data_IF_226417989487
#
_entry.id   IF_226417989487
#
_cell.length_a   1.000
_cell.length_b   1.000
_cell.length_c   1.000
_cell.angle_alpha   90.00
_cell.angle_beta   90.00
_cell.angle_gamma   90.00
#
_symmetry.space_group_name_H-M   'P 1'
#
loop_
_entity.id
_entity.type
_entity.pdbx_description
1 polymer ?
#
# COMPACT_ATOMS: atom_id res chain seq x y z
N UNK A 1 6.73 24.31 14.50
CA UNK A 1 6.19 22.59 14.66
C UNK A 1 4.39 22.23 14.77
N UNK A 2 3.57 23.00 14.66
CA UNK A 2 2.46 22.14 14.23
C UNK A 2 1.97 21.47 13.14
N UNK A 3 2.56 22.30 12.36
CA UNK A 3 2.23 22.22 10.78
C UNK A 3 3.20 20.99 10.29
N UNK A 4 4.56 20.64 10.81
CA UNK A 4 4.94 19.54 10.25
C UNK A 4 4.81 18.46 10.76
N UNK A 5 4.15 18.41 12.27
CA UNK A 5 3.41 17.43 12.74
C UNK A 5 2.14 17.06 11.81
N UNK A 6 2.10 17.79 11.43
CA UNK A 6 0.37 17.48 10.67
C UNK A 6 1.00 16.62 9.34
N UNK A 7 2.22 17.35 8.75
CA UNK A 7 2.56 16.92 7.52
C UNK A 7 2.53 15.35 8.03
N UNK A 8 3.16 14.73 8.64
CA UNK A 8 3.79 13.42 9.33
C UNK A 8 2.99 12.75 9.77
N UNK A 9 1.54 12.70 10.10
CA UNK A 9 0.27 12.64 10.01
C UNK A 9 -0.26 12.28 8.77
N UNK A 10 -0.40 12.93 8.36
CA UNK A 10 -1.15 12.90 6.73
C UNK A 10 -0.22 12.01 6.10
N UNK A 11 1.04 11.77 5.91
CA UNK A 11 1.65 10.82 4.78
C UNK A 11 1.55 9.61 5.62
N UNK A 12 1.56 9.59 6.93
CA UNK A 12 1.33 7.97 7.43
C UNK A 12 0.10 7.16 6.82
N UNK A 13 -1.38 8.29 7.17
CA UNK A 13 -2.58 8.24 6.93
C UNK A 13 -2.60 7.27 5.22
N UNK A 14 -1.72 8.62 4.51
CA UNK A 14 -2.12 8.07 2.84
C UNK A 14 -1.20 6.92 3.01
N UNK A 15 -0.34 6.76 3.40
CA UNK A 15 0.71 5.22 3.08
C UNK A 15 -0.39 3.80 3.68
N UNK A 16 -0.49 3.82 4.90
CA UNK A 16 -1.35 3.30 5.15
C UNK A 16 -2.58 2.82 4.80
N UNK A 17 -3.38 3.67 3.75
CA UNK A 17 -4.77 3.79 3.20
C UNK A 17 -4.21 3.29 1.83
N UNK A 18 -2.98 3.43 1.34
CA UNK A 18 -2.48 2.80 0.19
C UNK A 18 -1.86 1.26 0.38
N UNK A 19 -1.48 1.30 1.49
CA UNK A 19 -1.00 -0.46 1.62
C UNK A 19 -2.13 -1.28 1.72
N UNK A 20 -3.37 -0.87 2.61
CA UNK A 20 -4.65 -1.36 2.84
C UNK A 20 -5.04 -1.96 1.59
N UNK A 21 -5.20 -1.09 0.45
CA UNK A 21 -5.78 -1.22 -0.69
C UNK A 21 -4.92 -1.93 -1.87
N UNK A 22 -3.56 -1.85 -1.60
CA UNK A 22 -2.67 -2.76 -2.11
C UNK A 22 -3.02 -4.47 -1.49
N UNK A 23 -2.97 -4.23 -0.25
CA UNK A 23 -3.36 -5.27 0.47
C UNK A 23 -4.48 -6.26 -0.16
N UNK A 24 -5.86 -5.47 -0.34
CA UNK A 24 -7.25 -5.81 -0.65
C UNK A 24 -6.76 -6.49 -2.17
N UNK A 25 -6.24 -5.93 -3.14
CA UNK A 25 -6.25 -6.33 -4.28
C UNK A 25 -5.69 -7.74 -4.33
N UNK A 26 -4.39 -7.88 -3.60
CA UNK A 26 -3.67 -9.02 -3.59
C UNK A 26 -4.59 -10.08 -3.10
N UNK A 27 -5.35 -9.89 -1.96
CA UNK A 27 -6.13 -10.77 -1.32
C UNK A 27 -6.98 -11.12 -2.30
N UNK A 28 -7.93 -10.48 -3.19
CA UNK A 28 -9.36 -10.46 -3.77
C UNK A 28 -8.07 -11.44 -5.19
N UNK A 29 -6.94 -11.61 -5.57
CA UNK A 29 -6.59 -12.37 -6.48
C UNK A 29 -6.14 -13.47 -6.10
N UNK A 30 -5.96 -13.59 -4.51
CA UNK A 30 -5.68 -15.15 -4.27
C UNK A 30 -6.84 -15.50 -4.17
N UNK A 31 -7.74 -15.41 -3.60
CA UNK A 31 -8.94 -15.79 -3.35
C UNK A 31 -9.56 -16.40 -4.90
N UNK A 32 -9.67 -15.40 -6.06
CA UNK A 32 -10.38 -15.69 -7.31
C UNK A 32 -9.32 -16.96 -7.89
N UNK A 33 -8.22 -16.96 -7.87
CA UNK A 33 -7.19 -18.04 -8.20
C UNK A 33 -7.71 -19.22 -7.72
N UNK A 34 -7.87 -18.85 -5.94
CA UNK A 34 -8.66 -20.55 -5.26
C UNK A 34 -9.81 -21.08 -5.59
N UNK A 35 -10.55 -19.83 -6.06
CA UNK A 35 -11.96 -20.61 -6.37
C UNK A 35 -11.85 -21.18 -7.95
N UNK A 36 -10.73 -20.42 -8.98
CA UNK A 36 -10.91 -20.93 -10.53
C UNK A 36 -10.36 -22.46 -9.96
N UNK A 37 -9.28 -22.38 -9.33
CA UNK A 37 -8.32 -23.63 -8.60
C UNK A 37 -9.53 -25.33 -8.90
N UNK A 38 -9.74 -24.47 -7.96
CA UNK A 38 -11.54 -25.56 -7.61
C UNK A 38 -12.23 -26.06 -8.71
N UNK A 39 -12.93 -24.51 -9.13
CA UNK A 39 -13.60 -25.01 -10.63
C UNK A 39 -13.26 -25.80 -11.47
N UNK A 40 -11.65 -25.59 -12.05
CA UNK A 40 -10.99 -26.27 -13.08
C UNK A 40 -10.48 -27.93 -12.33
N UNK A 41 -10.28 -28.32 -11.34
CA UNK A 41 -9.98 -29.43 -10.68
C UNK A 41 -11.19 -29.90 -10.95
N UNK A 42 -12.70 -29.73 -10.40
CA UNK A 42 -13.66 -30.36 -10.63
C UNK A 42 -13.97 -30.69 -12.62
N UNK A 43 -13.85 -29.84 -13.09
CA UNK A 43 -13.93 -29.91 -14.33
C UNK A 43 -12.55 -30.78 -15.30
N UNK A 44 -11.68 -30.90 -14.51
CA UNK A 44 -10.82 -31.77 -15.00
C UNK A 44 -10.91 -33.37 -14.47
N UNK A 45 -11.26 -33.61 -13.41
CA UNK A 45 -11.78 -34.69 -12.42
C UNK A 45 -12.95 -35.73 -13.59
N UNK A 46 -13.89 -34.27 -13.94
CA UNK A 46 -14.97 -34.65 -14.62
C UNK A 46 -14.21 -35.30 -16.05
N UNK A 47 -13.66 -34.46 -16.66
CA UNK A 47 -12.82 -34.77 -17.80
C UNK A 47 -11.90 -35.70 -18.30
N UNK A 48 -11.58 -36.38 -16.98
CA UNK A 48 -10.55 -37.34 -17.21
C UNK A 48 -11.75 -38.92 -16.81
N UNK A 49 -12.76 -39.01 -16.34
CA UNK A 49 -13.84 -39.76 -16.51
C UNK A 49 -14.34 -40.06 -17.34
N UNK A 50 -14.92 -39.09 -18.08
CA UNK A 50 -15.59 -39.14 -19.47
C UNK A 50 -14.45 -39.71 -20.57
N UNK A 51 -13.17 -38.86 -20.64
CA UNK A 51 -11.99 -39.57 -21.42
C UNK A 51 -11.84 -41.02 -21.44
N UNK A 52 -11.49 -41.17 -19.89
CA UNK A 52 -11.78 -42.70 -19.57
C UNK A 52 -12.67 -43.84 -20.26
N UNK A 53 -14.07 -43.12 -20.39
CA UNK A 53 -15.16 -44.33 -20.70
C UNK A 53 -15.29 -44.53 -22.00
N UNK A 54 -14.51 -43.18 -22.82
CA UNK A 54 -14.83 -43.45 -24.59
C UNK A 54 -13.31 -43.94 -25.00
N UNK A 55 -12.18 -44.33 -24.13
CA UNK A 55 -11.45 -45.20 -24.65
C UNK A 55 -10.81 -45.94 -24.02
N UNK A 56 -12.56 -46.63 -23.54
CA UNK A 56 -12.23 -47.89 -23.07
C UNK A 56 -11.75 -48.95 -24.34
N UNK A 57 -10.88 -50.16 -24.18
CA UNK A 57 -10.67 -51.20 -25.35
C UNK A 57 -11.97 -52.40 -25.44
N UNK A 58 -12.44 -52.14 -26.51
CA UNK A 58 -13.66 -53.20 -26.69
C UNK A 58 -12.77 -54.10 -27.10
N UNK A 59 -12.38 -54.05 -27.87
CA UNK A 59 -11.58 -55.43 -28.41
C UNK A 59 -11.14 -56.45 -27.39
N UNK A 60 -10.37 -56.04 -26.30
CA UNK A 60 -9.84 -56.63 -25.26
C UNK A 60 -11.18 -57.53 -24.11
N UNK A 61 -12.12 -56.45 -24.21
CA UNK A 61 -13.67 -56.89 -23.53
C UNK A 61 -14.37 -57.81 -23.94
N UNK A 62 -13.85 -59.02 -24.66
CA UNK A 62 -14.47 -60.44 -24.45
C UNK A 62 -14.37 -61.17 -23.16
N UNK A 63 -15.13 -60.73 -22.14
CA UNK A 63 -15.67 -61.06 -21.13
C UNK A 63 -14.99 -60.17 -20.20
N UNK A 64 -14.57 -59.10 -20.42
CA UNK A 64 -14.53 -57.86 -18.95
C UNK A 64 -15.52 -57.27 -18.60
N UNK A 65 -15.97 -57.35 -17.28
CA UNK A 65 -17.12 -57.04 -16.65
C UNK A 65 -16.67 -56.44 -15.47
N UNK A 66 -16.41 -54.83 -15.44
CA UNK A 66 -16.32 -54.21 -14.59
C UNK A 66 -17.45 -54.06 -14.00
N UNK A 67 -17.54 -55.47 -12.73
CA UNK A 67 -18.66 -55.33 -11.96
C UNK A 67 -18.48 -54.55 -10.79
N UNK A 68 -19.32 -53.58 -10.51
CA UNK A 68 -19.07 -52.92 -9.45
C UNK A 68 -20.47 -53.04 -9.05
N UNK A 69 -20.00 -53.79 -7.32
CA UNK A 69 -20.59 -54.43 -6.14
C UNK A 69 -20.48 -53.30 -5.64
N UNK A 70 -20.92 -53.21 -4.45
CA UNK A 70 -21.35 -52.22 -3.08
C UNK A 70 -20.03 -52.20 -2.23
N UNK A 71 -19.16 -52.96 -2.71
CA UNK A 71 -17.94 -53.67 -1.86
C UNK A 71 -16.43 -53.77 -2.38
N UNK A 72 -16.66 -54.08 -3.37
CA UNK A 72 -15.80 -54.20 -4.22
C UNK A 72 -15.71 -53.84 -5.97
N UNK A 73 -14.42 -53.43 -6.50
CA UNK A 73 -14.08 -53.05 -8.42
C UNK A 73 -13.31 -54.65 -8.61
N UNK A 74 -13.55 -55.02 -9.89
CA UNK A 74 -13.39 -55.95 -10.46
C UNK A 74 -12.62 -55.28 -11.48
N UNK A 75 -11.41 -55.55 -12.02
CA UNK A 75 -10.43 -55.13 -12.74
C UNK A 75 -10.13 -56.76 -13.81
N UNK A 76 -10.43 -56.98 -14.84
CA UNK A 76 -9.96 -58.10 -15.82
C UNK A 76 -8.71 -57.52 -16.64
N UNK A 77 -7.47 -57.84 -16.58
CA UNK A 77 -7.04 -57.66 -17.84
C UNK A 77 -6.13 -58.97 -17.88
N UNK A 78 -5.98 -58.80 -19.37
CA UNK A 78 -4.98 -59.77 -19.57
C UNK A 78 -5.43 -61.26 -19.24
N UNK A 79 -6.45 -61.59 -19.13
CA UNK A 79 -7.01 -62.91 -18.43
C UNK A 79 -6.82 -62.96 -16.87
N UNK A 80 -6.23 -61.96 -16.14
CA UNK A 80 -6.32 -62.18 -14.91
C UNK A 80 -7.25 -61.30 -14.15
N UNK A 81 -7.51 -61.86 -12.83
CA UNK A 81 -8.78 -61.09 -12.11
C UNK A 81 -7.74 -59.93 -10.94
N UNK A 82 -8.16 -58.83 -10.93
CA UNK A 82 -7.85 -58.18 -9.82
C UNK A 82 -9.10 -57.74 -9.06
N UNK A 83 -8.63 -57.72 -7.57
CA UNK A 83 -9.84 -57.57 -7.03
C UNK A 83 -9.52 -55.99 -6.25
N UNK A 84 -10.44 -55.04 -6.06
CA UNK A 84 -9.88 -53.64 -5.07
C UNK A 84 -11.23 -53.61 -4.20
N UNK A 85 -11.12 -54.04 -2.38
CA UNK A 85 -12.27 -53.45 -2.10
C UNK A 85 -12.50 -51.77 -1.79
N UNK A 86 -13.37 -51.56 -1.29
CA UNK A 86 -13.12 -50.05 -0.80
C UNK A 86 -14.26 -49.56 0.33
N UNK A 87 -13.96 -48.56 1.19
CA UNK A 87 -14.71 -48.71 2.28
C UNK A 87 -15.84 -47.62 2.69
N UNK A 88 -16.23 -46.57 1.44
CA UNK A 88 -16.57 -45.96 1.08
C UNK A 88 -17.24 -45.56 -0.10
N UNK A 89 -18.21 -44.66 -0.36
CA UNK A 89 -19.47 -44.66 -1.69
C UNK A 89 -17.83 -43.52 -2.71
N UNK A 90 -17.36 -42.61 -1.69
CA UNK A 90 -16.41 -41.83 -2.54
C UNK A 90 -15.30 -42.65 -2.73
N UNK A 91 -15.05 -43.25 -2.70
CA UNK A 91 -13.83 -44.40 -2.73
C UNK A 91 -14.01 -44.90 -3.90
N UNK A 92 -15.24 -45.63 -3.58
CA UNK A 92 -15.83 -46.31 -5.15
C UNK A 92 -15.78 -46.06 -6.10
N UNK A 93 -16.02 -44.35 -6.30
CA UNK A 93 -16.70 -43.83 -7.60
C UNK A 93 -14.91 -43.43 -7.88
N UNK A 94 -14.15 -43.08 -7.19
CA UNK A 94 -12.36 -42.88 -7.35
C UNK A 94 -11.62 -44.03 -8.00
N UNK A 95 -12.17 -44.90 -7.43
CA UNK A 95 -11.31 -46.28 -7.76
C UNK A 95 -12.24 -46.99 -9.08
N UNK A 96 -13.76 -46.56 -9.56
CA UNK A 96 -14.20 -46.70 -10.61
C UNK A 96 -13.55 -46.03 -11.95
N UNK A 97 -12.90 -44.73 -11.43
CA UNK A 97 -12.21 -43.85 -12.84
C UNK A 97 -10.91 -44.82 -13.12
N UNK A 98 -10.26 -44.93 -11.58
CA UNK A 98 -8.80 -45.80 -11.99
C UNK A 98 -9.30 -46.53 -12.75
N UNK A 99 -10.21 -47.77 -12.60
CA UNK A 99 -10.36 -49.00 -12.66
C UNK A 99 -10.81 -48.43 -15.32
N UNK A 100 -11.52 -47.62 -14.79
CA UNK A 100 -11.77 -47.38 -16.42
C UNK A 100 -10.16 -46.96 -17.22
N UNK A 101 -9.49 -46.83 -16.25
CA UNK A 101 -8.36 -46.00 -16.96
C UNK A 101 -7.08 -47.52 -17.14
N UNK A 102 -7.38 -48.38 -16.46
CA UNK A 102 -6.20 -49.29 -16.22
C UNK A 102 -6.99 -50.24 -17.52
N UNK A 103 -8.29 -50.44 -17.87
CA UNK A 103 -8.79 -51.15 -18.88
C UNK A 103 -9.05 -50.18 -20.48
N UNK A 104 -8.15 -49.34 -20.32
CA UNK A 104 -7.95 -48.31 -21.89
C UNK A 104 -7.45 -48.89 -22.37
N UNK A 105 -8.15 -48.71 -23.81
CA UNK A 105 -6.87 -48.94 -24.59
C UNK A 105 -5.78 -47.94 -25.34
N UNK A 106 -4.57 -48.17 -25.22
CA UNK A 106 -3.00 -47.88 -24.42
C UNK A 106 -2.82 -46.78 -25.89
N UNK A 107 -3.27 -47.33 -27.14
CA UNK A 107 -3.14 -46.79 -28.16
C UNK A 107 -3.71 -45.12 -28.81
N UNK A 108 -5.05 -45.71 -27.78
CA UNK A 108 -5.81 -44.19 -28.00
C UNK A 108 -6.21 -43.44 -27.16
N UNK A 109 -5.10 -43.96 -26.03
CA UNK A 109 -5.47 -42.77 -24.91
C UNK A 109 -3.88 -42.09 -24.70
N UNK A 110 -3.45 -40.73 -24.99
CA UNK A 110 -2.60 -39.89 -24.78
C UNK A 110 -2.62 -38.57 -23.72
N UNK A 111 -2.16 -38.05 -23.23
CA UNK A 111 -2.26 -36.91 -22.48
C UNK A 111 -2.85 -35.77 -23.40
N UNK A 112 -2.43 -35.76 -24.61
CA UNK A 112 -2.88 -34.46 -25.39
C UNK A 112 -4.12 -34.60 -25.88
N UNK A 113 -4.69 -35.93 -25.84
CA UNK A 113 -6.24 -36.56 -26.32
C UNK A 113 -7.10 -35.93 -24.72
N UNK A 114 -6.76 -35.80 -23.51
CA UNK A 114 -7.19 -35.64 -22.68
C UNK A 114 -7.51 -34.01 -22.44
N UNK A 115 -5.73 -33.14 -22.71
CA UNK A 115 -5.87 -32.36 -22.75
C UNK A 115 -6.86 -31.04 -23.94
N UNK A 116 -7.16 -32.03 -24.93
CA UNK A 116 -8.18 -31.31 -26.19
C UNK A 116 -9.65 -31.82 -25.87
N UNK A 117 -9.59 -32.15 -24.63
CA UNK A 117 -11.29 -33.07 -24.25
C UNK A 117 -10.69 -31.62 -22.97
N UNK A 118 -10.33 -31.38 -22.22
CA UNK A 118 -10.05 -30.64 -20.98
C UNK A 118 -10.38 -29.21 -21.54
N UNK A 119 -9.80 -28.92 -22.72
CA UNK A 119 -10.23 -27.25 -23.29
C UNK A 119 -11.19 -27.13 -23.64
N UNK A 120 -12.12 -28.12 -24.38
CA UNK A 120 -13.37 -28.05 -24.82
C UNK A 120 -14.31 -27.69 -23.68
N UNK A 121 -14.16 -28.21 -22.41
CA UNK A 121 -14.75 -28.04 -21.20
C UNK A 121 -14.97 -26.95 -20.92
N UNK A 122 -13.41 -26.21 -21.48
CA UNK A 122 -12.76 -24.67 -20.40
C UNK A 122 -13.39 -23.51 -20.95
N UNK A 123 -14.62 -23.37 -22.41
CA UNK A 123 -15.16 -22.56 -22.60
C UNK A 123 -14.95 -21.27 -22.65
N UNK A 124 -13.39 -20.77 -22.94
CA UNK A 124 -12.97 -19.63 -23.55
C UNK A 124 -11.98 -19.05 -21.94
N UNK A 125 -11.89 -19.78 -20.93
CA UNK A 125 -11.43 -19.39 -19.94
C UNK A 125 -9.72 -18.89 -20.39
N UNK A 126 -9.28 -17.92 -19.90
CA UNK A 126 -7.96 -17.77 -20.41
C UNK A 126 -7.75 -17.91 -19.06
N UNK A 127 -6.89 -18.95 -19.52
CA UNK A 127 -5.90 -19.85 -17.79
C UNK A 127 -4.71 -20.50 -18.49
N UNK A 128 -4.33 -19.99 -17.83
CA UNK A 128 -2.76 -21.06 -17.32
C UNK A 128 -2.43 -21.94 -16.87
N UNK A 129 -2.12 -23.29 -17.68
CA UNK A 129 -1.92 -24.30 -17.35
C UNK A 129 -1.30 -25.34 -17.65
N UNK A 130 -0.84 -26.07 -16.50
CA UNK A 130 0.02 -27.14 -17.02
C UNK A 130 -0.08 -28.91 -16.36
N UNK A 131 -0.40 -29.71 -17.01
CA UNK A 131 -0.66 -31.23 -17.19
C UNK A 131 0.39 -32.64 -17.22
N UNK A 132 1.04 -32.36 -16.04
CA UNK A 132 1.97 -33.84 -16.22
C UNK A 132 1.41 -35.19 -15.68
N UNK A 133 1.58 -36.06 -16.14
CA UNK A 133 1.28 -37.53 -16.62
C UNK A 133 2.58 -38.09 -15.89
N UNK A 134 2.61 -38.54 -14.39
CA UNK A 134 3.94 -39.54 -13.50
C UNK A 134 3.56 -40.75 -12.87
N UNK A 135 4.81 -42.08 -13.35
CA UNK A 135 4.78 -42.36 -13.03
C UNK A 135 4.51 -42.51 -11.32
N UNK A 136 4.82 -44.21 -10.94
CA UNK A 136 4.64 -44.18 -9.14
C UNK A 136 6.06 -43.61 -8.76
N UNK A 137 7.02 -43.21 -9.42
CA UNK A 137 8.32 -43.04 -8.73
C UNK A 137 8.55 -41.54 -8.82
N UNK A 138 7.30 -40.96 -9.69
CA UNK A 138 7.12 -39.22 -9.86
C UNK A 138 8.00 -38.55 -10.87
N UNK A 139 8.29 -40.14 -11.42
CA UNK A 139 8.98 -39.52 -13.03
C UNK A 139 8.23 -38.88 -13.93
N UNK A 140 7.95 -37.81 -14.31
CA UNK A 140 7.06 -37.01 -15.59
C UNK A 140 7.44 -38.11 -16.96
N UNK A 141 6.33 -38.96 -17.13
CA UNK A 141 6.00 -39.87 -18.66
C UNK A 141 5.82 -38.26 -19.48
N UNK A 142 4.76 -37.63 -19.45
CA UNK A 142 4.32 -36.47 -20.42
C UNK A 142 4.30 -35.25 -20.01
N UNK A 143 3.76 -34.10 -20.36
CA UNK A 143 3.46 -33.08 -20.18
C UNK A 143 2.91 -32.22 -21.10
N UNK A 144 1.71 -31.41 -20.68
CA UNK A 144 1.52 -30.52 -21.89
C UNK A 144 0.87 -29.28 -20.82
N UNK A 145 1.57 -27.99 -21.87
CA UNK A 145 1.50 -26.73 -21.17
C UNK A 145 0.12 -26.06 -22.08
N UNK A 146 -0.82 -25.41 -21.65
CA UNK A 146 -1.26 -24.19 -22.18
C UNK A 146 -1.09 -23.08 -21.31
N UNK A 147 -1.25 -21.58 -22.12
CA UNK A 147 -1.10 -20.22 -21.99
C UNK A 147 0.14 -19.64 -21.91
N UNK A 148 0.58 -19.01 -20.66
CA UNK A 148 1.81 -17.99 -20.34
C UNK A 148 2.93 -19.10 -20.12
N UNK A 149 4.22 -18.31 -20.99
CA UNK A 149 5.54 -18.96 -20.84
C UNK A 149 5.70 -19.33 -19.13
N UNK A 150 4.96 -18.56 -18.02
CA UNK A 150 5.63 -19.02 -17.02
C UNK A 150 4.44 -19.73 -16.06
N UNK A 151 4.35 -20.08 -15.84
CA UNK A 151 3.17 -20.97 -15.04
C UNK A 151 3.63 -20.42 -13.31
N UNK A 152 2.37 -19.82 -12.92
CA UNK A 152 2.84 -19.05 -11.79
C UNK A 152 2.86 -20.55 -10.90
N UNK A 153 4.11 -20.18 -9.61
CA UNK A 153 3.87 -20.83 -8.67
C UNK A 153 2.90 -20.64 -7.78
N UNK A 154 1.62 -21.68 -8.35
CA UNK A 154 0.79 -21.81 -6.98
C UNK A 154 0.59 -22.67 -6.06
N UNK A 155 0.08 -22.55 -5.10
CA UNK A 155 0.35 -23.44 -3.98
C UNK A 155 -0.14 -24.79 -3.98
N UNK A 156 -0.63 -24.96 -4.54
CA UNK A 156 -1.91 -26.43 -4.91
C UNK A 156 -1.36 -26.97 -6.04
N UNK A 157 -0.48 -28.13 -6.06
CA UNK A 157 -0.56 -28.88 -7.38
C UNK A 157 -1.89 -29.91 -7.01
N UNK A 158 -3.16 -29.67 -7.98
CA UNK A 158 -3.67 -30.85 -8.04
C UNK A 158 -3.25 -32.71 -8.61
N UNK A 159 -3.65 -33.68 -7.66
CA UNK A 159 -3.09 -34.60 -7.69
C UNK A 159 -3.60 -35.96 -8.02
N UNK A 160 -3.98 -36.54 -8.67
CA UNK A 160 -5.39 -37.59 -8.87
C UNK A 160 -4.31 -39.05 -9.46
N UNK A 161 -4.42 -40.10 -8.60
CA UNK A 161 -4.41 -41.31 -9.52
C UNK A 161 -5.22 -41.84 -10.92
N UNK A 162 -4.48 -41.68 -11.83
CA UNK A 162 -5.67 -42.30 -12.49
C UNK A 162 -5.79 -43.97 -12.85
N UNK A 163 -4.58 -45.09 -12.62
CA UNK A 163 -4.64 -46.60 -12.31
C UNK A 163 -4.92 -47.09 -11.01
N UNK A 164 -5.51 -48.30 -11.22
CA UNK A 164 -4.94 -48.81 -9.50
C UNK A 164 -4.00 -49.87 -10.14
N UNK A 165 -3.94 -50.49 -11.68
CA UNK A 165 -2.32 -51.44 -11.47
C UNK A 165 -1.05 -50.78 -11.77
N UNK A 166 -1.55 -49.75 -12.73
CA UNK A 166 -0.46 -48.62 -13.48
C UNK A 166 -0.62 -47.79 -13.04
N UNK A 167 0.15 -47.70 -11.40
CA UNK A 167 0.09 -46.71 -10.55
C UNK A 167 0.42 -44.90 -11.49
N UNK A 168 0.05 -44.57 -12.15
CA UNK A 168 0.19 -43.20 -13.05
C UNK A 168 -0.94 -42.61 -12.26
N UNK A 169 0.30 -41.38 -11.68
CA UNK A 169 -1.33 -40.18 -11.25
C UNK A 169 -0.95 -38.84 -12.35
N UNK A 170 -1.89 -38.23 -12.46
CA UNK A 170 -1.75 -36.98 -13.59
C UNK A 170 -1.61 -35.58 -12.19
N UNK A 171 -0.91 -34.92 -12.39
CA UNK A 171 -0.87 -33.54 -12.09
C UNK A 171 -0.90 -32.34 -12.49
N UNK A 172 -1.95 -31.18 -11.89
CA UNK A 172 -2.17 -30.20 -12.70
C UNK A 172 -1.52 -28.85 -11.92
N UNK A 173 -1.51 -28.09 -12.32
CA UNK A 173 -1.45 -27.09 -12.06
C UNK A 173 -2.38 -25.65 -12.80
N UNK A 174 -2.86 -25.22 -12.17
CA UNK A 174 -3.35 -23.74 -12.38
C UNK A 174 -2.85 -22.14 -12.00
N UNK A 175 -3.23 -21.64 -13.20
CA UNK A 175 -2.57 -20.21 -12.61
C UNK A 175 -3.82 -19.11 -13.40
N UNK A 176 -4.19 -18.19 -12.46
CA UNK A 176 -4.99 -16.63 -13.17
C UNK A 176 -3.83 -15.93 -13.70
N UNK A 177 -3.90 -15.70 -14.90
CA UNK A 177 -2.53 -14.37 -15.44
C UNK A 177 -3.39 -13.43 -14.96
N UNK A 178 -2.39 -12.51 -14.32
CA UNK A 178 -2.43 -11.45 -13.92
C UNK A 178 -3.28 -10.22 -14.89
N UNK A 179 -2.91 -10.66 -16.44
CA UNK A 179 -3.36 -9.78 -17.11
C UNK A 179 -5.16 -10.05 -16.83
N UNK A 180 -5.53 -10.70 -17.10
CA UNK A 180 -6.96 -11.40 -16.99
C UNK A 180 -7.44 -11.08 -15.79
N UNK A 181 -7.24 -10.98 -14.50
CA UNK A 181 -7.56 -10.64 -13.42
C UNK A 181 -7.89 -9.04 -13.74
N UNK A 182 -6.73 -8.19 -14.15
CA UNK A 182 -6.54 -7.41 -14.09
C UNK A 182 -7.66 -6.56 -15.11
N UNK A 183 -8.18 -7.42 -15.79
CA UNK A 183 -8.75 -7.15 -17.14
C UNK A 183 -10.92 -7.04 -16.51
N UNK A 184 -10.81 -8.44 -15.88
CA UNK A 184 -12.01 -8.47 -15.33
C UNK A 184 -12.73 -7.61 -14.21
N UNK A 185 -11.36 -7.09 -13.43
CA UNK A 185 -11.30 -6.28 -12.29
C UNK A 185 -11.32 -4.60 -12.50
N UNK A 186 -11.13 -3.99 -13.50
CA UNK A 186 -10.54 -3.10 -14.12
C UNK A 186 -11.23 -2.01 -13.86
N UNK A 187 -12.42 -1.76 -12.82
CA UNK A 187 -13.52 -0.85 -12.05
C UNK A 187 -12.71 -0.75 -10.97
N UNK A 188 -12.21 -1.90 -10.39
CA UNK A 188 -11.24 -1.54 -8.67
C UNK A 188 -9.90 -1.30 -9.35
N UNK A 189 -9.24 -1.80 -10.19
CA UNK A 189 -8.04 -1.41 -10.47
C UNK A 189 -8.36 0.32 -10.67
N UNK A 190 -9.17 0.96 -11.29
CA UNK A 190 -9.39 2.29 -11.92
C UNK A 190 -9.34 3.22 -10.63
N UNK A 191 -10.43 2.69 -9.37
CA UNK A 191 -10.88 3.05 -8.60
C UNK A 191 -9.39 3.11 -7.48
N UNK A 192 -8.97 2.50 -7.49
CA UNK A 192 -7.80 2.74 -7.28
C UNK A 192 -6.63 3.42 -7.58
N UNK A 193 -6.42 3.27 -8.88
CA UNK A 193 -5.96 4.38 -9.38
C UNK A 193 -6.07 5.71 -9.17
N UNK A 194 -7.48 5.91 -9.40
CA UNK A 194 -7.94 7.25 -9.17
C UNK A 194 -8.10 7.51 -8.03
N UNK A 195 -8.01 7.01 -6.67
CA UNK A 195 -8.03 7.30 -5.15
C UNK A 195 -6.66 7.57 -5.06
N UNK A 196 -5.74 7.31 -5.57
CA UNK A 196 -4.07 7.37 -5.29
C UNK A 196 -3.96 8.62 -5.98
N UNK A 197 -4.02 8.80 -7.19
CA UNK A 197 -4.00 10.22 -8.42
C UNK A 197 -4.61 11.33 -7.25
N UNK A 198 -6.06 10.85 -6.57
CA UNK A 198 -6.56 11.94 -5.98
C UNK A 198 -5.56 12.51 -4.55
N UNK A 199 -5.27 11.67 -3.81
CA UNK A 199 -4.53 12.05 -2.43
C UNK A 199 -3.04 12.52 -2.78
N UNK A 200 -2.78 12.31 -4.27
CA UNK A 200 -1.08 12.63 -4.79
C UNK A 200 -1.29 14.80 -5.16
N UNK A 201 -2.87 14.27 -5.37
CA UNK A 201 -2.90 15.90 -5.54
C UNK A 201 -3.31 16.90 -4.69
N UNK A 202 -4.50 16.54 -3.53
CA UNK A 202 -4.22 16.83 -2.23
C UNK A 202 -3.02 17.08 -1.70
N UNK A 203 -2.14 16.24 -1.70
CA UNK A 203 -0.89 16.37 -1.15
C UNK A 203 -0.05 17.28 -1.96
N UNK A 204 -0.24 17.67 -3.09
CA UNK A 204 0.70 18.67 -3.79
C UNK A 204 0.56 20.19 -3.61
N UNK A 205 -0.91 20.13 -3.05
CA UNK A 205 -1.75 21.17 -2.79
C UNK A 205 -1.72 22.00 -1.87
N UNK A 206 -1.62 20.94 -0.59
CA UNK A 206 -0.69 21.26 1.14
C UNK A 206 0.66 22.07 1.15
N UNK A 207 1.34 21.17 0.40
CA UNK A 207 2.59 21.20 -0.15
C UNK A 207 2.62 22.93 -0.76
N UNK A 208 1.99 22.68 -1.63
CA UNK A 208 1.98 24.47 -1.96
C UNK A 208 1.33 25.87 -1.64
N UNK A 209 0.24 25.38 -0.24
CA UNK A 209 -0.11 26.20 0.46
C UNK A 209 0.80 26.74 1.21
N UNK A 210 1.57 25.51 1.86
CA UNK A 210 2.83 25.76 2.67
C UNK A 210 3.68 26.44 2.04
N UNK A 211 4.11 26.23 1.52
CA UNK A 211 5.41 26.76 0.96
C UNK A 211 5.10 28.37 0.36
N UNK A 212 3.69 28.74 0.30
CA UNK A 212 2.91 30.12 -0.12
C UNK A 212 3.28 30.41 1.16
N UNK A 213 2.87 30.20 2.16
CA UNK A 213 2.58 30.71 3.45
C UNK A 213 3.83 31.46 4.14
N UNK A 214 4.80 30.04 4.03
CA UNK A 214 6.16 30.58 4.46
C UNK A 214 7.11 31.81 3.61
N UNK A 215 6.65 31.72 2.19
CA UNK A 215 7.53 33.01 1.16
C UNK A 215 6.41 34.00 2.18
N UNK A 216 5.14 34.78 2.51
CA UNK A 216 4.73 35.21 2.59
C UNK A 216 4.88 35.66 4.43
N UNK A 217 5.32 35.07 4.86
CA UNK A 217 5.77 35.13 6.33
C UNK A 217 7.71 35.76 6.23
N UNK A 218 8.27 34.85 5.39
CA UNK A 218 9.18 35.61 5.02
C UNK A 218 9.77 37.36 4.69
N UNK A 219 8.73 37.40 3.58
CA UNK A 219 8.24 39.13 3.13
C UNK A 219 7.98 39.71 4.16
N UNK A 220 6.79 40.05 4.63
CA UNK A 220 6.63 40.18 6.03
C UNK A 220 7.95 40.43 7.24
N UNK A 221 8.39 39.53 7.42
CA UNK A 221 9.46 39.79 8.39
C UNK A 221 10.72 40.47 8.15
N UNK A 222 10.54 40.14 6.58
CA UNK A 222 11.74 41.10 6.15
C UNK A 222 11.32 42.85 5.65
N UNK A 223 9.99 42.96 5.79
CA UNK A 223 9.57 44.26 5.86
C UNK A 223 9.42 45.22 6.72
N UNK A 224 9.53 44.15 8.28
CA UNK A 224 9.31 45.02 9.32
C UNK A 224 10.22 44.77 9.63
N UNK A 225 11.98 44.00 9.23
CA UNK A 225 12.92 44.60 9.81
C UNK A 225 13.68 45.66 8.79
N UNK A 226 13.64 45.68 7.80
CA UNK A 226 13.93 47.35 6.83
C UNK A 226 13.62 48.61 7.77
N UNK A 227 11.89 48.59 7.99
CA UNK A 227 11.51 49.38 8.59
C UNK A 227 11.88 49.65 10.22
N UNK A 228 12.03 48.68 10.61
CA UNK A 228 12.56 49.00 11.74
C UNK A 228 14.04 49.51 12.02
N UNK A 229 14.94 48.68 11.11
CA UNK A 229 16.56 49.57 11.07
C UNK A 229 16.13 50.85 10.87
N UNK A 230 15.27 51.40 9.35
CA UNK A 230 14.91 52.74 8.81
C UNK A 230 14.72 53.83 9.78
N UNK A 231 13.96 53.30 10.86
CA UNK A 231 13.22 53.97 12.51
C UNK A 231 14.03 54.05 13.16
N UNK A 232 14.67 53.54 13.20
CA UNK A 232 16.23 53.35 14.58
C UNK A 232 16.62 54.42 14.11
N UNK A 233 17.14 54.89 13.51
CA UNK A 233 18.10 55.99 13.11
C UNK A 233 17.34 57.65 13.22
N UNK A 234 16.97 57.38 12.51
CA UNK A 234 16.03 58.94 12.90
C UNK A 234 15.19 59.34 14.24
N UNK A 235 14.62 58.58 15.07
CA UNK A 235 13.99 58.55 15.97
C UNK A 235 14.88 58.48 17.29
N UNK A 236 16.46 58.07 17.17
CA UNK A 236 17.48 58.08 18.04
C UNK A 236 17.96 59.93 17.95
N UNK A 237 18.06 60.07 16.55
CA UNK A 237 18.62 61.30 16.14
C UNK A 237 17.59 62.54 16.78
N UNK A 238 16.62 62.29 16.54
CA UNK A 238 15.40 63.04 17.15
C UNK A 238 15.44 63.25 18.48
N UNK A 239 15.53 61.86 18.98
CA UNK A 239 15.74 61.67 20.42
C UNK A 239 16.96 62.53 21.15
N UNK A 240 17.87 62.21 20.31
CA UNK A 240 19.33 63.03 20.58
C UNK A 240 19.38 64.74 20.80
N UNK A 241 18.74 65.33 19.80
CA UNK A 241 18.74 66.65 19.27
C UNK A 241 17.16 66.74 20.48
N UNK A 242 16.42 66.12 20.99
CA UNK A 242 15.90 67.14 22.08
C UNK A 242 16.03 66.63 23.32
N UNK A 243 17.11 65.77 23.83
CA UNK A 243 17.62 65.52 24.66
C UNK A 243 18.99 66.92 25.07
N UNK A 244 19.39 67.59 23.99
CA UNK A 244 20.37 67.98 23.74
C UNK A 244 19.74 69.74 24.21
N UNK A 245 18.80 70.33 23.52
CA UNK A 245 18.06 70.83 23.71
C UNK A 245 17.37 71.66 25.36
N UNK A 246 16.76 70.31 25.90
CA UNK A 246 16.34 70.02 27.19
C UNK A 246 17.66 70.41 28.32
N UNK A 247 19.17 69.96 27.85
CA UNK A 247 20.21 69.96 28.69
C UNK A 247 21.00 71.87 28.44
N UNK A 248 20.28 72.42 27.16
CA UNK A 248 21.17 73.70 27.15
C UNK A 248 19.91 74.70 27.66
N UNK A 249 18.61 74.47 28.35
CA UNK A 249 17.70 74.90 29.44
C UNK A 249 16.92 75.89 28.51
N UNK A 250 15.64 75.27 28.69
CA UNK A 250 14.49 75.47 28.26
C UNK A 250 14.06 77.18 28.76
N UNK A 251 15.04 77.76 29.09
CA UNK A 251 14.33 78.95 29.53
C UNK A 251 13.99 80.45 28.74
N UNK A 252 14.51 80.37 28.08
CA UNK A 252 14.48 81.10 26.33
C UNK A 252 12.96 80.60 25.60
N UNK A 253 12.55 80.00 25.78
CA UNK A 253 11.23 79.76 25.02
C UNK A 253 10.10 80.11 25.65
N UNK A 254 8.98 80.14 25.01
CA UNK A 254 7.90 81.09 25.37
C UNK A 254 7.21 79.26 25.40
N UNK A 255 6.13 80.27 26.70
CA UNK A 255 5.48 79.12 27.15
C UNK A 255 4.67 78.08 26.59
N UNK A 256 4.03 78.22 25.63
CA UNK A 256 3.66 77.37 24.16
C UNK A 256 4.57 76.71 23.40
N UNK A 257 5.48 76.86 23.10
CA UNK A 257 7.00 76.36 22.61
C UNK A 257 7.51 75.07 23.74
N UNK A 258 7.92 75.85 25.03
CA UNK A 258 7.73 74.91 26.00
C UNK A 258 7.33 73.48 25.79
N UNK A 259 5.37 73.96 26.04
CA UNK A 259 4.29 72.68 25.69
C UNK A 259 4.28 71.79 24.45
N UNK A 260 5.07 72.71 23.33
CA UNK A 260 5.35 71.72 21.87
C UNK A 260 6.23 70.77 22.14
N UNK A 261 7.31 71.53 22.93
CA UNK A 261 8.73 70.43 23.26
C UNK A 261 8.42 69.37 23.54
N UNK A 262 8.06 69.65 24.97
CA UNK A 262 7.14 68.61 25.69
C UNK A 262 6.18 67.17 25.32
N UNK A 263 5.77 68.08 24.19
CA UNK A 263 4.88 66.82 23.04
C UNK A 263 5.70 66.27 22.44
N UNK A 264 6.65 67.06 21.25
CA UNK A 264 7.41 65.94 20.92
C UNK A 264 8.28 65.07 21.37
N UNK A 265 8.96 65.56 22.74
CA UNK A 265 9.56 64.33 23.28
C UNK A 265 8.75 62.83 23.92
N UNK A 266 7.40 63.43 24.19
CA UNK A 266 6.60 62.28 24.61
C UNK A 266 6.33 61.68 23.68
N UNK A 267 6.06 61.87 22.32
CA UNK A 267 5.62 61.33 20.98
C UNK A 267 6.82 61.08 20.35
N UNK A 268 8.35 60.97 20.71
CA UNK A 268 9.63 60.29 20.13
C UNK A 268 9.77 59.29 21.46
N UNK A 269 9.55 59.18 22.68
CA UNK A 269 9.75 58.20 23.59
C UNK A 269 8.71 57.10 23.53
N UNK A 270 7.20 57.53 22.77
CA UNK A 270 6.73 56.57 22.25
C UNK A 270 7.10 56.04 21.20
N UNK A 271 7.57 56.77 20.32
CA UNK A 271 7.77 55.91 18.67
C UNK A 271 9.32 55.33 19.55
N UNK A 272 10.12 55.33 20.26
CA UNK A 272 11.12 54.75 20.81
C UNK A 272 10.97 53.40 21.28
N UNK A 273 9.71 53.23 22.13
CA UNK A 273 9.09 52.12 22.67
C UNK A 273 8.30 51.25 21.65
N UNK A 274 7.86 51.57 20.58
CA UNK A 274 7.03 51.05 19.65
C UNK A 274 8.22 50.51 18.61
N UNK A 275 9.35 50.94 18.39
CA UNK A 275 10.42 50.13 17.61
C UNK A 275 10.93 49.20 18.45
N UNK A 276 11.43 49.00 19.74
CA UNK A 276 11.65 48.30 20.67
C UNK A 276 11.07 47.11 20.74
N UNK A 277 9.42 47.60 20.62
CA UNK A 277 8.61 46.42 21.11
C UNK A 277 8.80 45.45 19.58
N UNK A 278 8.52 46.36 18.51
CA UNK A 278 9.41 45.68 16.96
C UNK A 278 10.18 44.77 17.10
N UNK A 279 10.76 44.61 17.00
CA UNK A 279 12.23 44.15 17.68
C UNK A 279 11.95 43.10 18.76
N UNK A 280 11.48 43.51 19.59
CA UNK A 280 10.83 42.15 20.38
C UNK A 280 10.54 40.84 19.82
N UNK A 281 9.34 41.57 19.10
CA UNK A 281 8.58 40.73 18.43
C UNK A 281 9.03 39.55 17.49
N UNK A 282 10.04 40.36 16.73
CA UNK A 282 10.84 39.68 15.71
C UNK A 282 11.35 38.80 16.47
N UNK A 283 11.92 39.00 17.48
CA UNK A 283 13.08 38.01 18.42
C UNK A 283 12.56 36.72 18.36
N UNK A 284 11.41 36.92 19.15
CA UNK A 284 10.41 35.94 19.89
C UNK A 284 9.86 35.25 18.27
N UNK A 285 9.34 35.47 17.32
CA UNK A 285 8.79 34.94 16.61
C UNK A 285 9.94 33.82 15.35
N UNK A 286 11.37 34.33 15.65
CA UNK A 286 12.29 33.59 15.13
C UNK A 286 12.51 32.25 15.96
N UNK A 287 12.15 31.96 17.06
CA UNK A 287 12.63 31.15 18.16
C UNK A 287 13.64 31.72 18.70
N UNK A 288 13.26 32.33 20.30
CA UNK A 288 14.40 32.31 20.98
C UNK A 288 15.38 31.39 21.23
N UNK A 289 16.37 30.90 21.02
CA UNK A 289 17.40 30.31 21.41
C UNK A 289 17.71 30.78 23.23
N UNK A 290 16.83 29.93 23.59
CA UNK A 290 17.04 30.36 25.34
C UNK A 290 18.03 29.90 26.07
N UNK A 291 18.93 30.53 26.04
CA UNK A 291 19.99 30.45 26.60
C UNK A 291 19.87 30.29 28.36
N UNK A 292 19.74 29.37 28.90
CA UNK A 292 19.29 29.00 29.87
C UNK A 292 20.75 29.62 31.05
N UNK A 293 20.59 30.53 31.77
CA UNK A 293 21.53 30.72 32.29
C UNK A 293 21.14 30.87 34.25
N UNK A 294 22.04 30.23 34.89
CA UNK A 294 21.62 29.98 36.42
C UNK A 294 21.83 31.08 36.85
N UNK A 295 20.59 31.87 37.24
CA UNK A 295 20.71 32.92 38.19
C UNK A 295 19.94 33.08 39.38
N UNK A 296 21.05 33.94 40.33
CA UNK A 296 20.51 33.97 41.96
C UNK A 296 19.54 34.77 41.51
N UNK A 297 17.93 34.22 42.42
CA UNK A 297 16.78 35.61 42.52
C UNK A 297 16.77 36.30 43.02
N UNK A 298 17.59 36.27 44.36
CA UNK A 298 17.39 37.84 45.09
C UNK A 298 18.63 38.60 44.15
N UNK A 299 19.47 38.72 43.44
CA UNK A 299 20.69 39.40 42.79
C UNK A 299 19.82 40.31 41.97
N UNK A 300 19.19 39.29 40.78
CA UNK A 300 18.58 40.01 39.99
C UNK A 300 17.37 40.68 40.67
N UNK A 301 16.28 40.45 41.99
CA UNK A 301 15.29 41.28 42.19
C UNK A 301 16.19 42.61 43.04
N UNK A 302 17.33 42.44 43.57
CA UNK A 302 17.83 43.90 43.78
C UNK A 302 18.04 44.48 43.19
N UNK A 303 18.95 43.82 41.47
CA UNK A 303 19.69 44.79 40.31
C UNK A 303 17.82 45.40 39.56
N UNK A 304 16.86 45.05 39.57
CA UNK A 304 15.33 45.58 39.31
C UNK A 304 14.97 46.16 39.93
N UNK A 305 15.13 46.03 41.27
CA UNK A 305 14.60 47.46 42.33
C UNK A 305 15.67 48.48 42.36
N UNK A 306 17.25 48.39 42.41
CA UNK A 306 17.65 49.52 41.89
C UNK A 306 17.55 50.39 40.65
N UNK A 307 17.19 49.31 39.58
CA UNK A 307 16.67 50.34 38.60
C UNK A 307 15.27 50.93 38.42
N UNK A 308 14.15 50.82 39.12
CA UNK A 308 13.29 51.06 39.30
C UNK A 308 13.46 51.84 40.12
N UNK A 309 13.99 52.04 41.28
CA UNK A 309 14.58 53.07 42.68
C UNK A 309 15.03 54.24 42.05
N UNK A 310 15.76 54.06 40.96
CA UNK A 310 16.88 55.29 39.83
C UNK A 310 15.60 56.08 39.16
N UNK A 311 14.62 55.39 38.97
CA UNK A 311 13.28 56.46 37.84
C UNK A 311 12.09 56.95 39.23
N UNK A 312 12.24 56.77 40.40
CA UNK A 312 11.67 57.27 41.11
C UNK A 312 11.59 58.88 41.38
N UNK A 313 11.45 60.25 40.91
CA UNK A 313 11.60 61.53 40.98
C UNK A 313 11.45 62.12 42.69
#
# INVERSE_FOLDING_TARGET
MRAQKFYILSWGAMLLLFIVLLNTLVKLYWEKEAVLAESLTNKLENTVELYNRMRIDTNNFRGNILSLTSEYVLIFRNRQKFVFSFKSEMEAKKMSVCALYDIRDTALWTLWGLDSSFCRQMDKEAVSYMLELQDSTGKVIDAVKQGFNKIPRGKEDFSMPLGLLEKHIIRARFGLPVGVFLYDEWPMVLFLVASAWMLGLIFYWQHYLVHKEKRIRQHEELNIQTVNHDMKSPVGIAGTYLGLVDREGISGLTSQQQKNFRVAQEAIGRLEILVKKMSVKLVNERGLVLNYEVFELPVLVQEVWRSIEGEIP
#
